data_IF_588782965152
#
_entry.id   IF_588782965152
#
_cell.length_a   1.000
_cell.length_b   1.000
_cell.length_c   1.000
_cell.angle_alpha   90.00
_cell.angle_beta   90.00
_cell.angle_gamma   90.00
#
_symmetry.space_group_name_H-M   'P 1'
#
loop_
_entity.id
_entity.type
_entity.pdbx_description
1 polymer ?
#
# COMPACT_ATOMS: atom_id res chain seq x y z
N UNK A 1 11.63 8.15 -7.94
CA UNK A 1 11.15 6.40 -7.96
C UNK A 1 9.94 6.09 -6.76
N UNK A 2 8.75 5.95 -6.87
CA UNK A 2 7.95 6.19 -5.52
C UNK A 2 6.61 5.68 -5.34
N UNK A 3 5.72 5.76 -6.25
CA UNK A 3 4.97 5.84 -6.09
C UNK A 3 4.05 4.40 -7.17
N UNK A 4 4.85 4.33 -7.98
CA UNK A 4 4.83 3.14 -9.13
C UNK A 4 5.34 2.22 -8.06
N UNK A 5 6.95 2.22 -7.48
CA UNK A 5 7.08 0.73 -6.57
C UNK A 5 6.02 0.71 -5.56
N UNK A 6 5.25 1.78 -4.95
CA UNK A 6 4.15 1.46 -4.14
C UNK A 6 3.00 0.83 -4.20
N UNK A 7 2.92 1.16 -5.58
CA UNK A 7 1.58 0.41 -6.11
C UNK A 7 1.80 -1.15 -6.59
N UNK A 8 3.07 -1.27 -7.37
CA UNK A 8 3.11 -2.88 -7.69
C UNK A 8 3.67 -3.66 -6.07
N UNK A 9 4.59 -2.87 -5.40
CA UNK A 9 5.00 -4.06 -4.47
C UNK A 9 3.11 -4.19 -3.79
N UNK A 10 2.51 -3.16 -3.37
CA UNK A 10 0.91 -3.37 -2.38
C UNK A 10 0.01 -4.35 -3.04
N UNK A 11 0.38 -3.80 -4.63
CA UNK A 11 -0.71 -5.36 -5.38
C UNK A 11 -0.04 -6.22 -5.32
N UNK A 12 0.89 -6.67 -5.27
CA UNK A 12 1.79 -8.00 -4.98
C UNK A 12 2.10 -8.62 -3.80
N UNK A 13 1.73 -7.77 -2.92
CA UNK A 13 1.57 -8.12 -1.55
C UNK A 13 0.18 -8.44 -0.87
N UNK A 14 -0.84 -7.95 -1.69
CA UNK A 14 -2.46 -8.15 -1.33
C UNK A 14 -2.85 -9.66 -2.51
N UNK A 15 -1.97 -9.75 -3.46
CA UNK A 15 -1.90 -10.95 -4.52
C UNK A 15 -1.71 -12.31 -3.08
N UNK A 16 0.01 -12.34 -3.13
CA UNK A 16 -0.02 -13.34 -2.23
C UNK A 16 -0.29 -13.69 -0.71
N UNK A 17 -1.05 -12.69 -0.30
CA UNK A 17 -1.42 -12.51 1.03
C UNK A 17 -3.06 -13.27 1.04
N UNK A 18 -3.73 -12.97 -0.33
CA UNK A 18 -5.08 -14.01 -0.76
C UNK A 18 -5.13 -15.19 -1.04
N UNK A 19 -3.30 -15.41 -1.75
CA UNK A 19 -3.38 -16.66 -2.49
C UNK A 19 -2.68 -17.67 -1.43
N UNK A 20 -2.52 -17.44 -0.21
CA UNK A 20 -2.34 -18.74 0.70
C UNK A 20 -0.30 -18.40 0.72
N UNK A 21 0.34 -17.17 0.59
CA UNK A 21 1.62 -17.29 0.54
C UNK A 21 2.46 -16.52 1.73
N UNK A 22 1.84 -16.82 3.34
CA UNK A 22 1.92 -15.40 3.65
C UNK A 22 3.29 -15.48 4.20
N UNK A 23 4.13 -15.83 3.95
CA UNK A 23 5.48 -15.65 4.17
C UNK A 23 6.32 -14.84 3.00
N UNK A 24 6.29 -15.16 1.86
CA UNK A 24 6.14 -13.95 0.55
C UNK A 24 6.05 -12.83 0.77
N UNK A 25 4.51 -12.10 1.90
CA UNK A 25 3.85 -11.16 1.84
C UNK A 25 4.65 -10.02 2.43
N UNK A 26 5.54 -10.33 3.27
CA UNK A 26 6.10 -9.90 4.48
C UNK A 26 7.25 -9.35 3.59
N UNK A 27 8.35 -9.55 2.96
CA UNK A 27 9.38 -8.72 2.60
C UNK A 27 8.61 -7.18 1.33
N UNK A 28 7.12 -7.79 0.72
CA UNK A 28 6.19 -7.32 -0.39
C UNK A 28 6.06 -5.85 0.68
N UNK A 29 5.22 -6.10 1.70
CA UNK A 29 4.37 -5.43 2.51
C UNK A 29 5.88 -4.49 2.98
N UNK A 30 6.76 -4.64 3.46
CA UNK A 30 7.52 -4.01 4.19
C UNK A 30 8.58 -2.95 3.14
N UNK A 31 8.19 -3.47 1.83
CA UNK A 31 9.10 -2.72 0.41
C UNK A 31 7.53 -1.76 0.16
N UNK A 32 6.52 -2.39 0.33
CA UNK A 32 5.70 -1.18 0.07
C UNK A 32 5.37 0.17 1.42
N UNK A 33 5.72 0.01 2.54
CA UNK A 33 5.51 1.02 3.51
C UNK A 33 6.64 1.15 3.15
N UNK A 34 7.97 1.12 2.99
CA UNK A 34 9.23 1.86 3.62
C UNK A 34 9.12 2.70 1.99
N UNK A 35 8.74 2.23 1.23
CA UNK A 35 8.63 3.26 -0.38
C UNK A 35 7.69 4.46 -0.46
N UNK A 36 6.50 4.32 0.01
CA UNK A 36 5.55 4.69 0.77
C UNK A 36 5.75 6.22 1.73
N UNK A 37 6.66 5.51 2.79
CA UNK A 37 6.94 6.44 3.54
C UNK A 37 8.33 7.56 3.51
N UNK A 38 9.51 6.68 2.68
CA UNK A 38 10.10 7.23 1.74
C UNK A 38 9.51 8.81 0.65
N UNK A 39 8.80 8.39 0.15
CA UNK A 39 8.27 9.14 -0.86
C UNK A 39 7.09 10.43 -0.15
N UNK A 40 6.74 9.82 0.78
CA UNK A 40 5.63 11.07 1.73
C UNK A 40 6.61 11.81 2.11
N UNK A 41 8.09 11.53 3.00
CA UNK A 41 8.66 12.44 3.72
C UNK A 41 9.59 13.22 2.80
N UNK A 42 10.02 12.53 1.51
CA UNK A 42 10.74 13.71 0.54
C UNK A 42 9.25 14.79 -0.12
N UNK A 43 8.24 14.15 -0.33
CA UNK A 43 7.01 15.52 -0.76
C UNK A 43 6.70 16.73 0.44
N UNK A 44 6.90 16.08 1.60
CA UNK A 44 6.72 17.15 3.12
C UNK A 44 7.94 18.00 3.04
N UNK A 45 8.95 17.44 2.78
CA UNK A 45 10.49 18.19 3.11
C UNK A 45 10.13 19.26 1.72
N UNK A 46 9.11 19.56 0.96
CA UNK A 46 9.11 20.60 -0.02
C UNK A 46 8.68 21.75 0.66
N UNK A 47 8.82 23.00 0.38
CA UNK A 47 8.29 24.22 1.48
C UNK A 47 6.86 24.54 0.81
N UNK A 48 6.02 23.89 -0.30
CA UNK A 48 4.69 23.98 -0.93
C UNK A 48 3.86 23.31 0.06
N UNK A 49 4.05 22.40 1.07
CA UNK A 49 3.17 21.22 0.83
C UNK A 49 3.04 21.06 2.39
N UNK A 50 3.11 22.15 3.52
CA UNK A 50 2.84 22.32 4.93
C UNK A 50 2.13 21.69 5.46
N UNK A 51 0.68 21.42 4.73
CA UNK A 51 -1.02 20.84 5.03
C UNK A 51 -0.88 19.17 4.56
N UNK A 52 0.18 18.46 4.06
CA UNK A 52 0.00 16.85 3.54
C UNK A 52 0.06 16.39 4.75
N UNK A 53 -1.23 16.08 5.51
CA UNK A 53 -1.35 14.69 6.99
C UNK A 53 -0.56 13.43 6.27
N UNK A 54 0.84 13.76 6.02
CA UNK A 54 1.27 12.67 5.31
C UNK A 54 1.88 11.22 6.28
N UNK A 55 1.97 11.78 7.47
CA UNK A 55 1.89 10.16 8.60
C UNK A 55 0.62 9.85 8.68
N UNK A 56 -0.67 10.76 9.45
CA UNK A 56 -1.87 9.92 9.04
C UNK A 56 -1.92 9.14 7.61
N UNK A 57 -1.67 9.42 6.47
CA UNK A 57 -1.80 8.48 5.11
C UNK A 57 -1.10 7.30 5.59
N UNK A 58 0.20 7.72 5.44
CA UNK A 58 1.40 6.41 5.86
C UNK A 58 0.65 5.37 6.94
N UNK A 59 0.46 6.15 7.66
CA UNK A 59 -0.25 4.94 9.00
C UNK A 59 -1.66 4.51 8.19
N UNK A 60 -2.34 4.75 7.77
CA UNK A 60 -4.14 4.21 7.23
C UNK A 60 -3.46 3.39 6.24
N UNK A 61 -2.38 3.58 5.26
CA UNK A 61 -2.33 2.84 4.33
C UNK A 61 -1.10 1.73 4.88
N UNK A 62 -0.37 1.65 5.36
CA UNK A 62 0.07 0.32 6.55
C UNK A 62 -0.52 -0.09 7.35
N UNK A 63 -1.44 0.20 8.04
CA UNK A 63 -2.74 -0.46 8.77
C UNK A 63 -3.68 -1.03 7.67
N UNK A 64 -4.26 -0.59 6.60
CA UNK A 64 -4.60 -1.11 5.45
C UNK A 64 -4.01 -2.06 4.69
N UNK A 65 -3.06 -2.07 4.47
CA UNK A 65 -2.25 -3.44 3.56
C UNK A 65 -1.87 -4.93 4.73
N UNK A 66 -1.77 -4.60 6.25
CA UNK A 66 -1.34 -5.27 6.97
C UNK A 66 -2.58 -6.29 7.40
N UNK A 67 -4.01 -5.65 7.14
CA UNK A 67 -5.23 -6.57 7.12
C UNK A 67 -5.01 -7.91 6.70
N UNK A 68 -5.10 -7.92 5.23
CA UNK A 68 -5.14 -9.22 4.29
C UNK A 68 -3.64 -10.11 4.87
N UNK A 69 -2.86 -9.12 5.09
CA UNK A 69 -1.61 -10.30 5.87
C UNK A 69 -1.77 -11.09 7.32
N UNK A 70 -2.47 -10.26 8.21
CA UNK A 70 -2.33 -10.82 9.35
C UNK A 70 -3.99 -11.84 9.31
N UNK A 71 -4.59 -11.58 8.64
CA UNK A 71 -5.89 -12.80 8.54
C UNK A 71 -5.58 -14.02 7.38
N UNK A 72 -4.49 -13.79 6.77
CA UNK A 72 -3.18 -14.69 6.26
C UNK A 72 -2.83 -15.47 6.68
N UNK A 73 -1.69 -15.05 7.64
CA UNK A 73 -0.75 -15.28 8.56
C UNK A 73 -1.84 -15.94 10.02
N UNK A 74 -2.78 -15.53 10.26
CA UNK A 74 -3.32 -16.09 11.38
C UNK A 74 -4.38 -17.06 11.47
N UNK A 75 -5.04 -16.57 10.68
CA UNK A 75 -6.62 -17.64 10.34
C UNK A 75 -6.27 -18.48 8.59
N UNK A 76 -5.32 -18.17 8.29
CA UNK A 76 -5.15 -19.22 6.95
C UNK A 76 -6.15 -18.26 5.81
N UNK A 77 -6.98 -17.60 6.01
CA UNK A 77 -7.38 -17.16 5.08
C UNK A 77 -7.42 -16.87 3.82
N UNK A 78 -7.48 -17.42 2.27
CA UNK A 78 -7.67 -16.65 1.53
C UNK A 78 -9.24 -16.49 0.74
N UNK A 79 -8.71 -15.72 -0.31
CA UNK A 79 -9.54 -15.52 -1.28
C UNK A 79 -9.71 -16.07 -2.65
N UNK A 80 -10.83 -16.68 -3.11
CA UNK A 80 -10.43 -17.26 -4.64
C UNK A 80 -10.63 -16.23 -5.85
N UNK A 81 -9.80 -17.01 -6.59
CA UNK A 81 -9.70 -16.57 -8.18
C UNK A 81 -10.92 -15.99 -8.39
N UNK A 82 -11.41 -15.29 -9.31
CA UNK A 82 -10.59 -13.78 -9.12
C UNK A 82 -10.84 -12.31 -8.21
N UNK A 83 -11.54 -13.14 -7.46
CA UNK A 83 -12.27 -11.80 -6.40
C UNK A 83 -10.51 -11.16 -5.57
N UNK A 84 -10.00 -12.14 -5.50
CA UNK A 84 -8.34 -11.85 -5.03
C UNK A 84 -7.74 -10.61 -5.57
N UNK A 85 -7.75 -10.49 -7.05
CA UNK A 85 -7.11 -9.72 -7.89
C UNK A 85 -8.12 -7.82 -7.48
N UNK A 86 -9.46 -8.07 -6.92
CA UNK A 86 -9.82 -6.74 -6.49
C UNK A 86 -9.85 -6.19 -5.00
N UNK A 87 -9.64 -7.12 -4.87
CA UNK A 87 -9.32 -7.00 -3.16
C UNK A 87 -8.07 -6.61 -3.44
N UNK A 88 -6.99 -7.30 -3.86
CA UNK A 88 -5.36 -7.07 -3.46
C UNK A 88 -5.48 -5.13 -4.26
N UNK A 89 -6.40 -5.01 -5.35
CA UNK A 89 -6.37 -3.76 -6.18
C UNK A 89 -6.88 -2.28 -4.98
N UNK A 90 -7.62 -2.70 -4.12
CA UNK A 90 -7.75 -1.64 -3.20
C UNK A 90 -7.34 -0.91 -3.07
N UNK A 91 -5.68 -1.22 -2.40
CA UNK A 91 -4.64 -0.20 -1.79
C UNK A 91 -4.09 0.55 -2.03
N UNK A 92 -3.05 -0.31 -3.72
CA UNK A 92 -3.09 0.50 -4.81
C UNK A 92 -3.56 1.19 -5.19
N UNK A 93 -5.08 0.98 -5.27
CA UNK A 93 -6.52 2.08 -6.14
C UNK A 93 -6.08 2.94 -5.18
N UNK A 94 -6.29 3.12 -3.82
CA UNK A 94 -6.34 4.20 -3.42
C UNK A 94 -5.21 4.69 -3.40
N UNK A 95 -4.00 4.58 -3.11
CA UNK A 95 -2.26 4.81 -3.67
C UNK A 95 -2.50 6.13 -4.51
N UNK A 96 -2.98 5.56 -5.44
CA UNK A 96 -3.13 6.29 -7.10
C UNK A 96 -4.04 7.21 -6.65
N UNK A 97 -4.99 7.13 -6.48
CA UNK A 97 -6.14 8.15 -5.94
C UNK A 97 -5.72 9.57 -5.74
N UNK A 98 -4.84 8.85 -4.26
CA UNK A 98 -4.40 9.94 -3.48
C UNK A 98 -3.23 10.70 -4.19
N UNK A 99 -2.41 9.82 -5.09
CA UNK A 99 -1.33 10.80 -6.24
C UNK A 99 -2.02 11.61 -6.99
N UNK A 100 -3.25 11.63 -7.54
CA UNK A 100 -3.66 11.97 -8.86
C UNK A 100 -4.02 13.52 -7.99
N UNK A 101 -4.73 13.00 -6.96
CA UNK A 101 -5.10 14.49 -6.53
C UNK A 101 -3.84 15.28 -6.28
N UNK A 102 -3.12 14.96 -5.43
CA UNK A 102 -1.96 15.54 -5.16
C UNK A 102 -1.71 16.63 -6.30
N UNK A 103 -1.47 15.64 -7.76
CA UNK A 103 -1.04 15.61 -8.79
C UNK A 103 -2.01 17.33 -9.82
N UNK A 104 -3.57 17.45 -9.11
CA UNK A 104 -4.25 18.15 -9.36
C UNK A 104 -4.34 19.23 -8.98
N UNK A 105 -3.93 19.03 -7.53
CA UNK A 105 -3.85 20.70 -6.58
C UNK A 105 -2.40 21.54 -6.81
N UNK A 106 -1.64 21.07 -7.99
CA UNK A 106 -0.11 21.43 -7.80
C UNK A 106 -0.41 22.66 -8.11
#
# INVERSE_FOLDING_TARGET
>A
MSALATIVLSFASGILALSGFPWWVIPLTLGAIVTSNVWISKRLSQPNEPRLQGTIISAAFAVWLLIPVWRGLMHGETIPFPEAFIFAGLAPAAWLVFYVVLLIRR
#
